data_IF_108950725549
#
_entry.id   IF_108950725549
#
_cell.length_a   1.000
_cell.length_b   1.000
_cell.length_c   1.000
_cell.angle_alpha   90.00
_cell.angle_beta   90.00
_cell.angle_gamma   90.00
#
_symmetry.space_group_name_H-M   'P 1'
#
loop_
_entity.id
_entity.type
_entity.pdbx_description
1 polymer ?
#
# COMPACT_ATOMS: atom_id res chain seq x y z
N UNK A 1 10.35 -6.31 -14.60
CA UNK A 1 10.45 -5.16 -14.10
C UNK A 1 11.61 -5.35 -12.62
N UNK A 2 12.68 -4.69 -12.70
CA UNK A 2 13.33 -4.51 -11.68
C UNK A 2 13.08 -3.39 -11.44
N UNK A 3 11.94 -2.30 -10.50
CA UNK A 3 12.06 -1.46 -9.77
C UNK A 3 11.06 -2.23 -8.88
N UNK A 4 11.66 -1.22 -7.32
CA UNK A 4 10.54 -1.63 -6.24
C UNK A 4 9.00 -0.74 -6.41
N UNK A 5 8.57 -1.87 -5.40
CA UNK A 5 6.78 -1.36 -5.63
C UNK A 5 6.22 -0.15 -5.19
N UNK A 6 7.35 0.48 -4.35
CA UNK A 6 7.45 2.04 -4.11
C UNK A 6 8.77 2.52 -4.11
N UNK A 7 8.48 2.84 -5.45
CA UNK A 7 10.40 3.34 -5.91
C UNK A 7 10.44 4.43 -5.72
N UNK A 8 9.29 5.86 -4.93
CA UNK A 8 9.76 7.23 -5.02
C UNK A 8 10.19 7.96 -6.11
N UNK A 9 9.77 7.53 -7.26
CA UNK A 9 10.37 8.46 -8.55
C UNK A 9 8.74 9.31 -8.61
N UNK A 10 9.21 10.68 -9.25
CA UNK A 10 7.82 11.01 -9.90
C UNK A 10 7.57 10.64 -10.68
N UNK A 11 6.54 10.66 -11.60
CA UNK A 11 6.29 10.67 -13.06
C UNK A 11 7.32 10.90 -14.21
N UNK A 12 7.38 11.89 -13.80
CA UNK A 12 8.78 12.26 -14.85
C UNK A 12 10.12 11.87 -14.67
N UNK A 13 10.21 11.59 -13.56
CA UNK A 13 11.51 10.44 -13.36
C UNK A 13 11.48 9.15 -13.87
N UNK A 14 9.94 8.87 -13.84
CA UNK A 14 10.17 7.39 -14.44
C UNK A 14 10.01 7.26 -15.53
N UNK A 15 9.43 8.13 -16.07
CA UNK A 15 9.24 8.49 -17.68
C UNK A 15 10.97 8.24 -18.23
N UNK A 16 11.82 9.28 -17.59
CA UNK A 16 13.03 9.33 -17.84
C UNK A 16 13.80 8.11 -17.92
N UNK A 17 13.56 7.13 -16.59
CA UNK A 17 14.14 5.36 -16.13
C UNK A 17 13.83 5.01 -17.15
N UNK A 18 12.65 4.98 -17.46
CA UNK A 18 11.83 3.69 -18.47
C UNK A 18 12.57 4.46 -19.99
N UNK A 19 12.80 5.42 -20.12
CA UNK A 19 13.36 5.84 -21.73
C UNK A 19 14.86 5.29 -22.34
N UNK A 20 16.09 5.42 -20.69
CA UNK A 20 16.82 4.80 -20.58
C UNK A 20 17.23 3.57 -20.40
N UNK A 21 16.08 2.81 -19.95
CA UNK A 21 16.73 1.86 -19.23
C UNK A 21 16.15 0.32 -20.52
N UNK A 22 16.57 -0.28 -21.13
CA UNK A 22 16.67 -1.39 -21.93
C UNK A 22 15.39 -2.40 -21.63
N UNK A 23 14.15 -2.78 -22.52
CA UNK A 23 13.49 -3.85 -22.05
C UNK A 23 12.35 -3.40 -21.02
N UNK A 24 12.16 -2.22 -20.74
CA UNK A 24 11.01 -1.90 -19.60
C UNK A 24 10.01 -1.54 -20.24
N UNK A 25 9.86 -0.77 -21.95
CA UNK A 25 8.99 -0.52 -22.48
C UNK A 25 9.09 -1.28 -23.47
N UNK A 26 7.56 -2.53 -23.67
CA UNK A 26 7.98 -3.78 -24.65
C UNK A 26 7.80 -2.84 -26.26
N UNK A 27 8.96 -2.02 -26.37
CA UNK A 27 9.45 -1.49 -27.89
C UNK A 27 11.04 -1.37 -28.06
N UNK A 28 10.75 -1.55 -29.14
CA UNK A 28 12.06 -1.79 -30.05
C UNK A 28 13.01 -0.62 -29.67
N UNK A 29 14.52 -0.53 -29.09
CA UNK A 29 15.54 0.24 -28.75
C UNK A 29 15.09 1.38 -29.46
N UNK A 30 15.65 1.02 -30.63
CA UNK A 30 15.27 2.04 -31.61
C UNK A 30 14.39 3.29 -31.81
N UNK A 31 13.33 2.15 -31.71
CA UNK A 31 12.38 3.26 -31.39
C UNK A 31 11.83 4.19 -30.05
N UNK A 32 12.15 3.23 -29.18
CA UNK A 32 12.45 4.18 -27.91
C UNK A 32 13.60 5.18 -27.96
N UNK A 33 14.83 5.54 -28.29
CA UNK A 33 15.42 6.18 -28.44
C UNK A 33 15.34 7.36 -29.21
N UNK A 34 14.49 7.16 -30.26
CA UNK A 34 13.91 8.42 -31.28
C UNK A 34 12.97 9.26 -30.69
N UNK A 35 11.78 8.41 -29.80
CA UNK A 35 11.06 9.77 -29.46
C UNK A 35 11.82 10.61 -28.65
N UNK A 36 10.97 11.69 -28.44
CA UNK A 36 11.35 13.25 -27.75
C UNK A 36 10.68 13.29 -26.54
N UNK A 37 11.40 13.23 -25.15
CA UNK A 37 10.84 13.32 -23.62
C UNK A 37 10.97 15.06 -23.26
N UNK A 38 10.20 15.66 -23.00
CA UNK A 38 10.49 16.80 -22.28
C UNK A 38 9.19 16.23 -21.26
N UNK A 39 9.88 16.93 -19.94
CA UNK A 39 9.48 17.09 -18.34
C UNK A 39 9.52 18.16 -17.97
N UNK A 40 7.91 18.68 -17.96
CA UNK A 40 7.54 19.87 -17.18
C UNK A 40 8.02 19.99 -15.67
N UNK A 41 8.79 20.41 -14.61
CA UNK A 41 8.89 20.06 -13.87
C UNK A 41 7.96 21.23 -12.87
N UNK A 42 6.57 20.96 -11.91
CA UNK A 42 6.13 21.62 -10.95
C UNK A 42 6.63 22.76 -10.20
N UNK A 43 6.64 23.54 -10.74
CA UNK A 43 6.78 25.24 -9.48
C UNK A 43 6.51 24.92 -8.07
N UNK A 44 7.61 24.82 -7.17
CA UNK A 44 6.81 25.38 -5.76
C UNK A 44 6.37 23.82 -5.26
N UNK A 45 7.01 23.08 -6.16
CA UNK A 45 6.58 21.31 -5.39
C UNK A 45 8.38 20.80 -4.43
N UNK A 46 8.49 20.23 -3.30
CA UNK A 46 9.33 19.25 -3.42
C UNK A 46 8.97 17.96 -2.96
N UNK A 47 10.23 16.97 -2.48
CA UNK A 47 10.18 15.83 -2.73
C UNK A 47 9.48 15.45 -0.95
N UNK A 48 9.88 16.39 -0.07
CA UNK A 48 9.12 16.16 1.15
C UNK A 48 8.01 16.95 1.70
N UNK A 49 7.41 17.28 0.57
CA UNK A 49 6.42 17.92 0.50
C UNK A 49 5.01 16.96 0.54
N UNK A 50 4.07 16.55 1.29
CA UNK A 50 2.52 16.10 1.64
C UNK A 50 1.83 16.35 0.75
N UNK A 51 0.86 16.16 0.55
CA UNK A 51 -0.19 16.73 -0.38
C UNK A 51 -0.64 17.57 0.20
N UNK A 52 -1.24 17.66 1.66
CA UNK A 52 -2.10 18.85 2.45
C UNK A 52 -0.96 20.23 2.20
N UNK A 53 0.59 20.06 2.08
CA UNK A 53 1.42 21.36 2.25
C UNK A 53 1.54 21.62 0.77
N UNK A 54 1.06 21.20 -0.32
CA UNK A 54 0.87 22.07 -1.81
C UNK A 54 -0.17 22.60 -1.42
N UNK A 55 -1.54 22.49 -0.85
CA UNK A 55 -2.14 23.78 -0.49
C UNK A 55 -3.50 23.17 -1.64
N UNK A 56 -3.66 21.99 -2.15
CA UNK A 56 -4.18 21.73 -3.81
C UNK A 56 -5.27 20.82 -2.90
N UNK A 57 -6.43 20.80 -3.46
CA UNK A 57 -7.70 19.98 -2.90
C UNK A 57 -7.21 18.87 -3.35
N UNK A 58 -7.85 17.40 -2.58
CA UNK A 58 -7.38 15.97 -2.60
C UNK A 58 -8.95 15.86 -3.48
N UNK A 59 -9.14 15.22 -4.59
CA UNK A 59 -9.53 14.35 -5.54
C UNK A 59 -9.29 12.63 -5.16
N UNK A 60 -10.74 11.99 -5.10
CA UNK A 60 -10.55 10.39 -4.79
C UNK A 60 -9.87 10.26 -6.29
N UNK A 61 -8.32 9.25 -6.52
CA UNK A 61 -7.86 8.39 -7.51
C UNK A 61 -8.92 7.68 -7.57
N UNK A 62 -9.19 6.79 -6.93
CA UNK A 62 -10.10 5.47 -7.11
C UNK A 62 -11.50 5.84 -6.12
N UNK A 63 -12.29 4.82 -6.63
CA UNK A 63 -13.29 4.73 -5.21
C UNK A 63 -13.07 4.05 -4.46
N UNK A 64 -11.96 2.98 -4.35
CA UNK A 64 -11.48 2.29 -3.17
C UNK A 64 -10.45 3.35 -2.73
N UNK A 65 -10.27 4.74 -3.29
CA UNK A 65 -9.06 5.18 -2.65
C UNK A 65 -9.81 6.42 -2.34
N UNK A 66 -10.66 6.58 -1.40
CA UNK A 66 -11.73 8.36 -1.29
C UNK A 66 -10.19 9.56 -0.65
N UNK A 67 -9.86 8.74 -0.18
CA UNK A 67 -9.09 9.58 1.14
C UNK A 67 -7.13 9.55 1.09
N UNK A 68 -6.77 11.04 1.49
CA UNK A 68 -5.52 10.47 1.73
C UNK A 68 -4.53 9.10 2.50
N UNK A 69 -5.64 9.31 3.27
CA UNK A 69 -5.16 8.19 4.89
C UNK A 69 -5.46 6.61 3.59
N UNK A 70 -6.19 6.46 2.97
CA UNK A 70 -6.25 5.39 2.16
C UNK A 70 -5.23 5.57 0.86
N UNK A 71 -4.36 6.72 0.43
CA UNK A 71 -3.02 6.73 -0.21
C UNK A 71 -2.15 5.90 0.69
N UNK A 72 -1.87 6.24 1.79
CA UNK A 72 -0.80 5.85 2.61
C UNK A 72 -0.94 4.20 2.97
N UNK A 73 -2.51 4.28 3.06
CA UNK A 73 -2.64 2.85 3.71
C UNK A 73 -2.72 2.04 2.22
N UNK A 74 -2.95 2.07 1.15
CA UNK A 74 -2.75 1.49 -0.03
C UNK A 74 -1.41 0.80 -0.55
N UNK A 75 -0.33 1.04 -0.36
CA UNK A 75 1.04 0.38 -0.73
C UNK A 75 1.45 -0.72 0.31
N UNK A 76 0.86 -0.21 1.73
CA UNK A 76 0.64 -0.78 2.95
C UNK A 76 0.00 -1.96 3.29
N UNK A 77 -0.96 -1.93 2.85
CA UNK A 77 -1.36 -3.39 2.67
C UNK A 77 -2.57 -4.12 1.48
N UNK A 78 -2.18 -3.40 0.47
CA UNK A 78 -2.97 -3.58 -0.95
C UNK A 78 -2.12 -4.88 -1.34
N UNK A 79 -1.11 -5.30 -1.58
CA UNK A 79 0.25 -6.39 -2.04
C UNK A 79 -0.27 -7.27 -0.64
N UNK A 80 -0.10 -7.22 0.47
CA UNK A 80 -0.28 -8.37 1.38
C UNK A 80 -1.58 -8.90 1.41
N UNK A 81 -2.63 -7.83 0.91
CA UNK A 81 -4.34 -8.40 1.00
C UNK A 81 -4.08 -9.61 -0.07
N UNK A 82 -3.52 -9.27 -1.48
CA UNK A 82 -3.98 -10.25 -2.39
C UNK A 82 -3.67 -12.02 -2.18
N UNK A 83 -2.85 -11.94 -1.57
CA UNK A 83 -2.65 -13.70 -1.00
C UNK A 83 -3.12 -14.05 0.35
N UNK A 84 -3.60 -14.69 0.81
CA UNK A 84 -4.20 -15.20 1.58
C UNK A 84 -5.28 -14.85 2.13
N UNK A 85 -6.38 -14.78 3.46
CA UNK A 85 -7.30 -14.56 3.68
C UNK A 85 -7.92 -12.99 4.50
N UNK A 86 -6.56 -12.10 4.33
CA UNK A 86 -6.60 -10.85 4.79
C UNK A 86 -7.32 -10.24 3.82
N UNK A 87 -8.41 -9.14 4.67
CA UNK A 87 -9.05 -8.27 4.13
C UNK A 87 -8.63 -6.68 4.54
N UNK A 88 -8.43 -5.82 3.64
CA UNK A 88 -7.88 -4.53 3.83
C UNK A 88 -8.96 -3.61 4.17
N UNK A 89 -10.06 -3.56 4.43
CA UNK A 89 -10.85 -2.61 4.62
C UNK A 89 -11.50 -2.08 3.49
N UNK A 90 -11.46 -2.19 2.25
CA UNK A 90 -12.21 -1.61 1.10
C UNK A 90 -13.74 -1.72 1.63
N UNK A 91 -14.53 -0.98 0.97
CA UNK A 91 -16.61 -0.54 1.17
C UNK A 91 -15.94 -0.32 2.66
N UNK A 92 -15.13 0.14 3.34
CA UNK A 92 -15.56 0.69 5.04
C UNK A 92 -14.61 1.76 4.69
N UNK A 93 -15.32 2.49 6.20
CA UNK A 93 -14.58 4.45 6.18
C UNK A 93 -12.96 4.50 6.20
N UNK A 94 -12.44 3.23 6.16
CA UNK A 94 -10.75 3.04 6.67
C UNK A 94 -10.06 2.29 5.39
N UNK A 95 -10.36 2.46 3.98
CA UNK A 95 -10.24 1.19 3.09
C UNK A 95 -8.52 1.20 3.17
N UNK A 96 -7.87 0.08 3.22
CA UNK A 96 -6.06 0.03 3.37
C UNK A 96 -5.49 -0.15 4.69
N UNK A 97 -6.46 0.77 5.47
CA UNK A 97 -6.15 0.72 6.75
C UNK A 97 -6.63 -0.27 8.14
N UNK A 98 -7.94 -0.68 7.92
CA UNK A 98 -8.62 -1.89 8.53
C UNK A 98 -8.47 -3.25 8.44
N UNK A 99 -7.77 -3.94 9.05
CA UNK A 99 -7.62 -5.30 8.88
C UNK A 99 -8.29 -6.41 9.66
N UNK A 100 -8.38 -7.09 8.99
CA UNK A 100 -9.05 -8.42 9.27
C UNK A 100 -8.54 -9.40 8.61
N UNK A 101 -8.69 -10.96 9.04
CA UNK A 101 -8.45 -11.91 8.85
C UNK A 101 -9.07 -13.01 8.54
N UNK A 102 -9.88 -13.71 8.05
CA UNK A 102 -10.81 -15.20 8.18
C UNK A 102 -10.55 -16.05 9.18
N UNK A 103 -11.25 -16.88 10.06
CA UNK A 103 -10.65 -17.59 10.68
C UNK A 103 -10.10 -16.77 12.48
N UNK A 104 -9.96 -15.72 12.38
CA UNK A 104 -9.12 -14.93 13.50
C UNK A 104 -9.80 -13.84 14.31
N UNK A 105 -10.05 -14.08 15.38
CA UNK A 105 -10.61 -12.60 15.92
C UNK A 105 -9.57 -11.06 15.85
N UNK A 106 -10.11 -10.35 16.31
CA UNK A 106 -9.41 -9.10 15.89
C UNK A 106 -7.94 -8.80 17.36
N UNK A 107 -8.55 -9.52 18.35
CA UNK A 107 -7.70 -9.52 19.46
C UNK A 107 -6.38 -10.39 19.38
N UNK A 108 -6.83 -11.56 18.73
CA UNK A 108 -5.46 -12.78 17.58
C UNK A 108 -4.91 -12.16 16.65
N UNK A 109 -5.02 -10.90 15.86
CA UNK A 109 -4.67 -10.06 14.51
C UNK A 109 -3.81 -9.53 15.28
N UNK A 110 -4.16 -9.03 16.38
CA UNK A 110 -3.70 -7.69 16.95
C UNK A 110 -2.52 -8.01 17.89
N UNK A 111 -2.32 -9.02 18.30
CA UNK A 111 -1.30 -9.63 18.87
C UNK A 111 -0.16 -10.08 17.94
N UNK A 112 -0.75 -11.00 17.03
CA UNK A 112 -0.15 -11.75 15.85
C UNK A 112 1.13 -10.04 15.45
N UNK A 113 0.12 -8.88 14.89
CA UNK A 113 0.68 -7.83 14.58
C UNK A 113 1.86 -7.23 15.33
N UNK A 114 1.40 -6.89 16.67
CA UNK A 114 2.13 -6.19 17.51
C UNK A 114 4.02 -7.07 17.83
N UNK A 115 3.50 -8.30 18.05
CA UNK A 115 4.52 -9.28 17.87
C UNK A 115 5.63 -9.14 16.58
N UNK A 116 5.65 -8.79 15.56
CA UNK A 116 5.76 -8.11 14.68
C UNK A 116 6.72 -6.92 15.11
N UNK A 117 6.73 -5.95 15.55
CA UNK A 117 7.49 -5.18 16.07
C UNK A 117 7.94 -4.19 14.63
N UNK A 118 6.72 -4.04 13.94
CA UNK A 118 6.96 -3.06 12.85
C UNK A 118 7.41 -1.85 12.91
N UNK A 119 8.84 -0.89 12.97
CA UNK A 119 8.93 0.69 12.66
C UNK A 119 7.98 1.07 12.11
N UNK A 120 7.21 2.43 12.97
CA UNK A 120 6.52 3.14 12.32
C UNK A 120 5.30 2.59 12.72
N UNK A 121 4.84 1.91 12.86
CA UNK A 121 3.47 1.09 13.21
C UNK A 121 3.15 1.07 14.37
N UNK A 122 1.97 1.16 14.34
CA UNK A 122 0.85 0.78 15.93
C UNK A 122 -0.04 0.18 15.35
N UNK A 123 -1.05 -0.92 16.04
CA UNK A 123 -2.11 -1.10 15.53
C UNK A 123 -3.20 -1.29 16.79
N UNK A 124 -4.25 -1.04 16.57
CA UNK A 124 -5.10 -0.65 17.76
C UNK A 124 -6.41 -1.69 17.17
N UNK A 125 -7.49 -1.98 18.27
CA UNK A 125 -9.02 -2.73 17.67
C UNK A 125 -9.91 -1.47 17.70
N UNK A 126 -10.49 -1.56 16.48
CA UNK A 126 -11.28 -0.59 16.08
C UNK A 126 -12.71 -1.55 15.87
N UNK A 127 -14.13 -1.06 16.10
CA UNK A 127 -15.03 -1.89 15.57
C UNK A 127 -15.69 -0.60 14.40
N UNK A 128 -15.57 -1.30 13.44
CA UNK A 128 -17.15 -0.53 12.17
C UNK A 128 -18.01 -1.27 12.26
N UNK A 129 -19.15 -0.58 11.30
CA UNK A 129 -20.57 -1.00 11.21
C UNK A 129 -20.63 -1.35 9.48
N UNK A 130 -20.60 -2.15 9.29
CA UNK A 130 -20.65 -2.69 7.85
C UNK A 130 -21.61 -1.94 7.28
N UNK A 131 -22.04 -2.21 5.77
CA UNK A 131 -23.37 -1.65 4.90
C UNK A 131 -24.78 -2.00 5.71
N UNK A 132 -24.67 -3.43 5.75
CA UNK A 132 -25.47 -4.17 6.64
C UNK A 132 -26.15 -4.10 8.24
N UNK A 133 -25.78 -2.67 8.73
CA UNK A 133 -25.32 -2.00 9.56
C UNK A 133 -24.78 -3.55 11.20
N UNK A 134 -24.15 -4.93 10.62
CA UNK A 134 -23.53 -5.26 11.72
C UNK A 134 -21.89 -4.81 11.89
N UNK A 135 -21.66 -5.08 13.14
CA UNK A 135 -20.53 -4.72 13.72
C UNK A 135 -19.06 -5.26 13.30
N UNK A 136 -18.29 -5.01 13.16
CA UNK A 136 -17.07 -6.04 12.61
C UNK A 136 -16.01 -5.32 13.37
N UNK A 137 -15.63 -6.02 13.96
CA UNK A 137 -14.24 -5.94 14.85
C UNK A 137 -13.11 -5.98 13.96
N UNK A 138 -11.97 -5.69 13.49
CA UNK A 138 -10.55 -5.20 13.30
C UNK A 138 -9.55 -4.50 13.66
N UNK A 139 -8.19 -4.28 12.78
CA UNK A 139 -7.19 -3.81 13.32
C UNK A 139 -6.88 -2.79 12.55
N UNK A 140 -6.92 -1.87 13.20
CA UNK A 140 -7.06 -0.17 12.59
C UNK A 140 -5.12 -0.32 12.31
N UNK A 141 -4.83 0.17 11.39
CA UNK A 141 -3.46 0.54 11.18
C UNK A 141 -2.75 1.99 11.72
N UNK A 142 -2.12 2.02 12.62
CA UNK A 142 -1.66 3.74 12.96
C UNK A 142 -0.30 3.96 12.41
N UNK A 143 0.35 5.07 11.51
CA UNK A 143 1.25 5.38 11.09
C UNK A 143 1.99 6.58 12.15
N UNK A 144 2.56 5.82 13.23
CA UNK A 144 2.89 6.68 14.43
C UNK A 144 4.58 7.40 14.39
N UNK A 145 5.12 6.93 13.50
CA UNK A 145 6.31 7.53 13.30
C UNK A 145 7.14 7.57 11.67
N UNK A 146 5.96 8.69 10.79
CA UNK A 146 6.55 8.84 9.29
C UNK A 146 8.10 8.60 9.02
N UNK A 147 8.84 8.65 9.66
CA UNK A 147 10.52 8.71 9.47
C UNK A 147 10.85 7.15 9.54
N UNK A 148 10.83 6.68 10.13
CA UNK A 148 10.74 5.10 10.77
C UNK A 148 9.94 3.75 9.50
N UNK A 149 9.01 4.83 9.03
CA UNK A 149 7.45 3.66 8.57
C UNK A 149 8.39 3.24 7.24
N UNK A 150 8.01 2.40 6.87
CA UNK A 150 8.54 1.44 5.58
C UNK A 150 7.07 0.63 5.07
N UNK A 151 6.45 1.56 3.94
CA UNK A 151 5.44 1.19 3.47
C UNK A 151 5.35 -0.02 3.02
N UNK A 152 6.19 -0.93 2.70
CA UNK A 152 6.04 -2.50 2.35
C UNK A 152 7.21 -3.69 3.16
N UNK A 153 7.07 -2.78 4.35
CA UNK A 153 7.20 -3.97 5.37
C UNK A 153 6.13 -4.40 5.95
N UNK A 154 4.81 -4.11 5.93
CA UNK A 154 3.51 -4.89 6.70
C UNK A 154 3.46 -6.08 5.38
N UNK A 155 3.06 -5.50 3.87
CA UNK A 155 2.61 -6.57 3.46
C UNK A 155 3.34 -7.87 3.20
N UNK A 156 4.86 -7.82 3.46
CA UNK A 156 5.63 -9.02 3.60
C UNK A 156 5.13 -10.00 4.91
N UNK A 157 5.14 -8.98 6.02
CA UNK A 157 4.73 -9.48 7.48
C UNK A 157 3.34 -10.42 7.18
N UNK A 158 2.44 -9.69 6.00
CA UNK A 158 0.67 -10.16 6.29
C UNK A 158 0.99 -11.71 5.00
N UNK A 159 2.00 -11.34 4.16
CA UNK A 159 2.31 -12.43 3.29
C UNK A 159 2.63 -13.85 4.59
N UNK A 160 3.58 -13.61 5.57
CA UNK A 160 3.94 -14.67 6.15
C UNK A 160 3.06 -15.23 7.49
N UNK A 161 2.41 -14.22 8.01
CA UNK A 161 1.34 -14.44 8.64
C UNK A 161 0.40 -15.05 7.66
N UNK A 162 0.31 -15.17 6.74
CA UNK A 162 -0.88 -16.25 5.26
C UNK A 162 -0.38 -17.37 5.65
N UNK A 163 1.04 -17.64 5.51
CA UNK A 163 1.75 -18.82 5.10
C UNK A 163 1.45 -19.86 6.36
N UNK A 164 1.83 -18.94 7.15
CA UNK A 164 1.61 -19.74 8.91
C UNK A 164 0.16 -20.37 9.35
N UNK A 165 -0.76 -19.62 9.34
CA UNK A 165 -2.18 -19.63 9.01
C UNK A 165 -3.12 -20.38 8.17
N UNK A 166 -2.62 -20.63 7.52
CA UNK A 166 -3.14 -21.61 5.75
C UNK A 166 -2.43 -22.75 5.89
N UNK A 167 -3.51 -23.73 5.87
CA UNK A 167 -3.16 -25.25 5.02
C UNK A 167 -4.34 -25.57 4.19
N UNK A 168 -3.58 -25.84 2.77
CA UNK A 168 -2.29 -25.42 2.59
C UNK A 168 -1.49 -23.98 2.56
N UNK A 169 -0.21 -24.09 2.77
CA UNK A 169 0.26 -22.48 2.60
C UNK A 169 -0.14 -22.10 1.05
N UNK A 170 -1.22 -20.66 1.21
CA UNK A 170 -1.01 -20.29 -0.31
C UNK A 170 0.34 -20.02 -1.15
N UNK A 171 1.45 -20.01 -0.51
CA UNK A 171 2.21 -19.93 -1.42
C UNK A 171 3.60 -21.81 -1.52
N UNK A 172 2.55 -22.37 -1.08
CA UNK A 172 3.16 -24.41 -1.45
C UNK A 172 2.85 -24.33 -3.27
N UNK A 173 3.60 -24.35 -3.82
CA UNK A 173 3.36 -24.98 -5.10
C UNK A 173 2.09 -25.82 -5.62
N UNK A 174 1.61 -25.90 -6.31
CA UNK A 174 0.30 -26.75 -6.91
C UNK A 174 0.82 -28.10 -7.36
#
# INVERSE_FOLDING_TARGET
FQIPFVHGLTIGELALWSKKVSGVLNTEDTNRKKGKLIIVPMLGWTREMTWPQTGLSWYPTSPNIPTLDAVAGYPMTGLGAQMGKFKHGIGTKHPFRFLTYEGKSADALKTALDQLNIPGLAFKIKTLLSSDGKKKDGVYIVINDWEKWRPTDLPFFMMQLSALWQTPSPFSEA
#
